data_IF_791214037464
#
_entry.id   IF_791214037464
#
_cell.length_a   1.000
_cell.length_b   1.000
_cell.length_c   1.000
_cell.angle_alpha   90.00
_cell.angle_beta   90.00
_cell.angle_gamma   90.00
#
_symmetry.space_group_name_H-M   'P 1'
#
loop_
_entity.id
_entity.type
_entity.pdbx_description
1 polymer ?
#
# COMPACT_ATOMS: atom_id res chain seq x y z
N UNK A 1 18.07 -2.03 20.47
CA UNK A 1 17.40 -1.01 19.34
C UNK A 1 18.04 -0.28 18.38
N UNK A 2 17.40 -0.43 17.29
CA UNK A 2 17.96 -0.11 16.07
C UNK A 2 17.19 1.60 15.24
N UNK A 3 17.93 2.60 15.95
CA UNK A 3 17.63 3.54 15.85
C UNK A 3 16.90 3.98 14.15
N UNK A 4 18.06 3.85 13.61
CA UNK A 4 17.73 4.10 11.91
C UNK A 4 16.52 3.39 11.23
N UNK A 5 16.16 2.40 12.37
CA UNK A 5 14.74 1.47 11.64
C UNK A 5 13.46 2.17 12.27
N UNK A 6 13.57 2.43 13.11
CA UNK A 6 12.94 3.36 14.39
C UNK A 6 12.33 4.44 13.34
N UNK A 7 13.60 5.55 12.80
CA UNK A 7 12.82 6.63 12.22
C UNK A 7 12.44 6.62 11.29
N UNK A 8 12.98 5.31 10.35
CA UNK A 8 12.50 4.95 8.76
C UNK A 8 11.03 4.77 9.16
N UNK A 9 10.48 3.91 9.89
CA UNK A 9 8.87 3.53 10.35
C UNK A 9 8.06 4.37 10.66
N UNK A 10 8.79 5.55 11.81
CA UNK A 10 8.24 6.68 11.72
C UNK A 10 7.43 7.22 11.07
N UNK A 11 8.83 8.03 10.03
CA UNK A 11 8.52 8.39 8.99
C UNK A 11 7.37 7.75 7.85
N UNK A 12 7.64 6.71 7.53
CA UNK A 12 6.12 5.84 6.83
C UNK A 12 4.96 5.84 7.47
N UNK A 13 5.19 5.63 9.06
CA UNK A 13 3.79 5.94 9.75
C UNK A 13 3.30 7.49 9.63
N UNK A 14 3.81 8.41 9.38
CA UNK A 14 3.81 10.14 9.66
C UNK A 14 3.16 9.85 8.31
N UNK A 15 3.92 9.23 7.19
CA UNK A 15 2.95 9.62 5.69
C UNK A 15 1.91 8.88 5.20
N UNK A 16 1.93 8.21 6.16
CA UNK A 16 0.73 7.68 6.41
C UNK A 16 -0.46 7.74 6.40
N UNK A 17 -0.18 8.59 7.95
CA UNK A 17 -1.25 9.49 8.43
C UNK A 17 -1.67 10.63 7.63
N UNK A 18 -0.78 10.91 6.95
CA UNK A 18 -0.74 12.86 6.27
C UNK A 18 -1.65 12.62 5.53
N UNK A 19 -1.20 11.42 4.85
CA UNK A 19 -2.22 11.08 3.39
C UNK A 19 -3.48 10.30 3.78
N UNK A 20 -4.11 9.75 4.82
CA UNK A 20 -5.60 9.50 5.20
C UNK A 20 -6.22 10.93 5.44
N UNK A 21 -5.72 11.68 6.15
CA UNK A 21 -6.44 12.84 6.60
C UNK A 21 -6.11 14.04 5.55
N UNK A 22 -5.17 14.13 4.51
CA UNK A 22 -5.31 15.23 3.42
C UNK A 22 -5.88 14.64 1.82
N UNK A 23 -5.57 13.47 1.97
CA UNK A 23 -6.14 12.99 0.72
C UNK A 23 -7.77 12.01 0.61
N UNK A 24 -7.59 10.64 1.61
CA UNK A 24 -8.52 9.76 1.51
C UNK A 24 -9.77 9.95 2.17
N UNK A 25 -9.61 10.91 3.85
CA UNK A 25 -10.67 10.93 4.12
C UNK A 25 -11.59 12.11 3.41
N UNK A 26 -11.97 12.44 2.39
CA UNK A 26 -12.38 13.52 1.42
C UNK A 26 -13.11 12.87 0.12
N UNK A 27 -12.68 11.09 0.03
CA UNK A 27 -13.17 10.61 -0.81
C UNK A 27 -14.75 9.50 -0.58
N UNK A 28 -15.17 9.21 -1.23
CA UNK A 28 -16.74 8.19 -0.64
C UNK A 28 -16.08 7.04 0.15
N UNK A 29 -16.90 6.41 0.62
CA UNK A 29 -16.76 5.50 1.68
C UNK A 29 -16.21 4.25 1.06
N UNK A 30 -16.57 3.45 0.05
CA UNK A 30 -16.27 2.72 -1.10
C UNK A 30 -14.70 2.86 -1.35
N UNK A 31 -14.06 4.18 -2.10
CA UNK A 31 -13.24 4.28 -2.42
C UNK A 31 -12.05 4.57 -0.97
N UNK A 32 -12.30 5.27 0.16
CA UNK A 32 -11.69 5.48 1.20
C UNK A 32 -11.33 4.17 1.77
N UNK A 33 -12.42 3.22 1.95
CA UNK A 33 -11.93 1.89 2.50
C UNK A 33 -11.28 1.14 1.73
N UNK A 34 -11.17 0.59 0.12
CA UNK A 34 -10.73 0.67 -0.97
C UNK A 34 -8.79 1.08 -0.65
N UNK A 35 -8.36 1.98 -0.65
CA UNK A 35 -7.53 2.50 -0.47
C UNK A 35 -6.79 2.19 1.06
N UNK A 36 -7.59 2.23 2.23
CA UNK A 36 -6.91 2.29 3.53
C UNK A 36 -6.94 0.97 3.63
N UNK A 37 -7.32 -0.14 3.13
CA UNK A 37 -7.22 -1.67 2.71
C UNK A 37 -5.52 -1.72 2.88
N UNK A 38 -5.06 -0.37 1.96
CA UNK A 38 -3.33 -0.81 1.82
C UNK A 38 -2.86 0.26 3.12
N UNK A 39 -2.89 1.13 2.89
CA UNK A 39 -2.56 2.78 3.73
C UNK A 39 -2.60 2.30 4.87
N UNK A 40 -4.00 2.06 5.71
CA UNK A 40 -3.90 1.69 6.94
C UNK A 40 -2.93 0.66 7.61
N UNK A 41 -3.30 -0.76 7.07
CA UNK A 41 -2.43 -1.78 7.14
C UNK A 41 -1.03 -1.50 7.16
N UNK A 42 -0.36 -0.38 6.05
CA UNK A 42 1.09 -0.72 6.24
C UNK A 42 1.47 0.82 7.49
N UNK A 43 0.57 1.98 7.93
CA UNK A 43 0.67 2.57 8.74
C UNK A 43 0.98 1.97 10.21
N UNK A 44 0.17 0.69 9.91
CA UNK A 44 0.08 0.22 11.19
C UNK A 44 1.13 -1.00 11.72
N UNK A 45 1.66 -1.41 10.27
CA UNK A 45 2.40 -2.14 10.54
C UNK A 45 3.74 -1.51 10.75
N UNK A 46 3.80 0.12 9.91
CA UNK A 46 5.06 0.44 10.43
C UNK A 46 5.09 0.93 11.90
N UNK A 47 4.19 1.96 12.50
CA UNK A 47 3.30 1.79 13.91
C UNK A 47 4.29 0.57 14.96
N UNK A 48 3.57 -0.15 14.52
CA UNK A 48 4.35 -1.61 15.49
C UNK A 48 5.90 -1.62 15.15
N UNK A 49 5.92 -1.58 14.32
CA UNK A 49 7.81 -2.03 13.77
C UNK A 49 8.63 -1.31 14.42
N UNK A 50 8.35 0.36 14.54
CA UNK A 50 9.15 1.68 15.23
C UNK A 50 8.85 0.73 17.04
N UNK A 51 7.82 0.30 17.22
CA UNK A 51 7.60 -0.15 18.57
C UNK A 51 8.88 -1.41 19.30
N UNK A 52 8.74 -2.14 17.73
CA UNK A 52 9.51 -3.22 17.80
C UNK A 52 11.16 -2.77 17.53
N UNK A 53 11.46 -1.87 16.71
CA UNK A 53 12.98 -1.36 16.95
C UNK A 53 13.20 -0.70 17.92
N UNK A 54 12.46 -0.21 18.79
CA UNK A 54 12.62 0.76 19.97
C UNK A 54 12.98 0.17 21.21
N UNK A 55 12.75 -1.47 21.08
CA UNK A 55 13.01 -2.50 22.13
C UNK A 55 11.80 -2.94 22.50
N UNK A 56 10.41 -2.98 21.94
CA UNK A 56 9.38 -3.80 22.45
C UNK A 56 8.82 -5.14 21.60
N UNK A 57 10.00 -6.12 21.25
CA UNK A 57 9.76 -7.49 20.63
C UNK A 57 8.48 -7.63 20.42
N UNK A 58 7.38 -7.69 21.58
CA UNK A 58 6.06 -8.20 21.29
C UNK A 58 5.72 -7.67 20.79
N UNK A 59 5.65 -6.33 20.08
CA UNK A 59 5.28 -5.71 18.88
C UNK A 59 5.22 -6.37 17.24
N UNK A 60 6.35 -7.17 17.69
CA UNK A 60 6.55 -7.59 16.13
C UNK A 60 5.37 -8.84 15.21
N UNK A 61 5.24 -9.33 15.95
CA UNK A 61 4.16 -10.11 15.23
C UNK A 61 2.99 -9.43 15.10
N UNK A 62 2.65 -8.40 15.40
CA UNK A 62 1.38 -7.05 14.85
C UNK A 62 1.64 -6.65 13.84
N UNK A 63 2.93 -5.79 13.41
CA UNK A 63 3.75 -5.26 12.64
C UNK A 63 3.75 -6.56 11.75
N UNK A 64 3.94 -7.46 11.50
CA UNK A 64 4.27 -9.17 10.67
C UNK A 64 2.69 -9.02 10.40
N UNK A 65 1.76 -9.05 10.92
CA UNK A 65 0.39 -9.30 10.07
C UNK A 65 -0.25 -8.00 9.64
N UNK A 66 -0.10 -6.89 10.28
CA UNK A 66 -0.82 -5.65 8.74
C UNK A 66 0.54 -5.81 8.10
N UNK A 67 2.13 -5.87 7.92
CA UNK A 67 2.43 -5.85 6.51
C UNK A 67 2.05 -7.28 5.68
N UNK A 68 1.54 -8.41 5.97
CA UNK A 68 0.83 -9.38 5.04
C UNK A 68 -0.18 -8.63 4.87
N UNK A 69 -1.20 -8.60 5.89
CA UNK A 69 -2.82 -7.72 5.50
C UNK A 69 -1.99 -6.82 4.35
N UNK A 70 -1.75 -5.20 4.29
CA UNK A 70 -1.27 -5.02 3.40
C UNK A 70 -0.88 -5.14 1.95
N UNK A 71 0.08 -6.45 1.81
CA UNK A 71 0.55 -7.00 0.87
C UNK A 71 -0.65 -7.74 -0.23
N UNK A 72 -1.45 -8.55 1.06
CA UNK A 72 -2.44 -9.73 0.23
C UNK A 72 -3.63 -8.11 -0.25
N UNK A 73 -4.93 -8.07 0.96
CA UNK A 73 -6.01 -7.61 0.78
C UNK A 73 -5.36 -6.17 0.63
N UNK A 74 -4.87 -5.56 0.88
CA UNK A 74 -4.33 -3.89 0.45
C UNK A 74 -3.73 -3.95 -0.71
N UNK A 75 -3.00 -5.14 -1.49
CA UNK A 75 -2.91 -5.22 -2.86
C UNK A 75 -4.05 -5.20 -3.89
N UNK A 76 -5.43 -5.86 -3.33
CA UNK A 76 -6.84 -5.95 -3.90
C UNK A 76 -7.10 -5.10 -3.76
N UNK A 77 -7.60 -4.55 -2.60
CA UNK A 77 -7.51 -3.01 -2.52
C UNK A 77 -7.27 -2.04 -3.19
N UNK A 78 -5.89 -1.89 -3.52
CA UNK A 78 -5.18 -1.29 -3.88
C UNK A 78 -5.77 -0.91 -5.69
N UNK A 79 -5.83 -2.18 -6.34
CA UNK A 79 -6.45 -2.64 -7.70
C UNK A 79 -7.66 -2.09 -7.52
N UNK A 80 -8.28 -2.53 -6.88
CA UNK A 80 -10.03 -1.74 -7.12
C UNK A 80 -9.84 -0.42 -6.89
N UNK A 81 -9.51 0.46 -6.20
CA UNK A 81 -9.23 1.93 -5.60
C UNK A 81 -8.83 2.42 -7.04
N UNK A 82 -7.65 2.12 -7.43
CA UNK A 82 -7.19 2.64 -9.06
C UNK A 82 -8.00 2.11 -9.59
N UNK A 83 -8.66 1.34 -10.46
CA UNK A 83 -9.90 1.21 -11.13
C UNK A 83 -10.80 1.80 -11.37
N UNK A 84 -11.42 2.68 -9.83
CA UNK A 84 -12.47 3.21 -9.54
C UNK A 84 -11.75 5.33 -10.08
N UNK A 85 -10.77 5.54 -9.74
CA UNK A 85 -10.10 6.84 -10.03
C UNK A 85 -9.84 6.90 -11.24
N UNK A 86 -8.82 5.90 -11.79
CA UNK A 86 -8.93 5.85 -13.39
C UNK A 86 -10.40 5.87 -14.07
N UNK A 87 -11.13 4.97 -13.51
CA UNK A 87 -12.81 4.75 -14.67
C UNK A 87 -13.29 6.68 -14.24
N UNK A 88 -12.76 7.32 -13.20
CA UNK A 88 -13.64 8.35 -12.85
C UNK A 88 -15.55 8.23 -12.22
N UNK A 89 -15.46 6.69 -11.80
CA UNK A 89 -16.67 6.45 -11.54
C UNK A 89 -16.34 5.53 -10.35
N UNK A 90 -17.36 5.98 -9.06
CA UNK A 90 -17.12 5.26 -7.68
C UNK A 90 -17.56 3.56 -8.27
N UNK A 91 -17.28 2.89 -7.64
CA UNK A 91 -17.30 1.27 -7.43
C UNK A 91 -18.44 0.91 -6.48
N UNK A 92 -19.75 0.07 -6.72
CA UNK A 92 -20.77 0.44 -5.64
C UNK A 92 -20.47 -0.65 -4.53
N UNK A 93 -21.11 -0.40 -3.31
CA UNK A 93 -21.11 -0.81 -2.21
C UNK A 93 -20.86 -2.57 -2.42
N UNK A 94 -21.38 -3.49 -3.17
CA UNK A 94 -21.51 -4.94 -4.00
C UNK A 94 -19.82 -4.91 -4.20
N UNK A 95 -19.56 -4.38 -4.99
CA UNK A 95 -18.46 -4.31 -5.84
C UNK A 95 -17.02 -4.40 -4.79
N UNK A 96 -17.04 -2.98 -3.85
CA UNK A 96 -16.34 -2.91 -2.68
C UNK A 96 -16.04 -4.22 -1.95
N UNK A 97 -17.13 -4.94 -1.27
CA UNK A 97 -17.15 -5.78 -0.32
C UNK A 97 -16.76 -6.79 -1.26
N UNK A 98 -16.91 -7.66 -2.48
CA UNK A 98 -16.61 -8.61 -3.11
C UNK A 98 -15.20 -8.34 -3.22
N UNK A 99 -14.25 -7.09 -3.47
CA UNK A 99 -12.69 -6.75 -3.75
C UNK A 99 -12.46 -7.58 -2.26
N UNK A 100 -12.99 -6.94 -1.51
CA UNK A 100 -12.41 -7.03 0.24
C UNK A 100 -12.25 -8.20 0.84
N UNK A 101 -13.46 -8.81 0.36
CA UNK A 101 -14.05 -10.25 0.21
C UNK A 101 -12.91 -11.16 0.36
N UNK A 102 -12.70 -10.62 -1.58
CA UNK A 102 -11.20 -11.89 -1.97
C UNK A 102 -10.33 -11.54 -1.22
N UNK A 103 -9.93 -10.36 -0.78
CA UNK A 103 -8.58 -9.98 -0.13
C UNK A 103 -8.36 -10.26 0.67
N UNK A 104 -9.14 -10.80 2.06
CA UNK A 104 -9.32 -11.34 3.03
C UNK A 104 -9.04 -12.92 2.75
N UNK A 105 -10.09 -13.29 1.66
CA UNK A 105 -9.89 -15.20 1.70
C UNK A 105 -8.52 -15.29 0.57
N UNK A 106 -7.98 -14.58 -0.02
CA UNK A 106 -6.50 -14.89 -0.04
C UNK A 106 -5.52 -14.47 0.97
N UNK A 107 -5.92 -13.60 2.03
CA UNK A 107 -5.11 -13.60 2.97
C UNK A 107 -5.27 -14.42 3.74
N UNK A 108 -6.14 -15.19 4.06
CA UNK A 108 -6.65 -16.41 4.86
C UNK A 108 -6.00 -17.21 4.43
N UNK A 109 -6.13 -18.18 2.92
CA UNK A 109 -5.56 -18.97 2.37
C UNK A 109 -4.02 -19.07 2.45
N UNK A 110 -3.24 -17.77 2.40
CA UNK A 110 -2.12 -17.65 2.72
C UNK A 110 -1.84 -17.87 4.08
N UNK A 111 -2.21 -17.32 4.63
CA UNK A 111 -1.71 -17.71 6.77
C UNK A 111 -3.02 -18.37 7.31
N UNK A 112 -3.63 -18.72 7.61
CA UNK A 112 -4.51 -20.05 7.79
C UNK A 112 -3.85 -21.45 6.92
N UNK A 113 -3.77 -21.65 5.97
CA UNK A 113 -3.48 -22.78 5.13
C UNK A 113 -2.01 -23.29 4.66
N UNK A 114 -1.41 -21.87 4.86
CA UNK A 114 0.69 -22.20 4.67
C UNK A 114 0.61 -21.84 3.00
N UNK A 115 -0.23 -21.22 2.33
CA UNK A 115 -0.37 -20.76 0.90
C UNK A 115 0.69 -19.85 0.67
N UNK A 116 2.12 -19.69 0.90
CA UNK A 116 3.05 -18.69 1.28
C UNK A 116 2.85 -17.68 -0.21
N UNK A 117 3.12 -18.76 -1.58
CA UNK A 117 2.94 -18.27 -2.99
C UNK A 117 1.93 -17.14 -3.26
N UNK A 118 1.00 -16.75 -2.47
CA UNK A 118 0.03 -16.07 -2.61
C UNK A 118 0.40 -14.82 -1.39
N UNK A 119 1.34 -14.61 -0.82
CA UNK A 119 2.10 -13.53 -0.22
C UNK A 119 2.70 -13.04 -1.37
N UNK A 120 3.33 -13.99 -1.97
CA UNK A 120 5.08 -13.59 -2.92
C UNK A 120 4.51 -12.94 -4.36
N UNK A 121 3.37 -13.68 -4.67
CA UNK A 121 2.87 -13.17 -6.46
C UNK A 121 1.71 -11.97 -6.01
N UNK A 122 1.07 -11.58 -5.09
CA UNK A 122 -0.38 -10.90 -4.85
C UNK A 122 0.42 -9.41 -5.37
N UNK A 123 1.64 -9.32 -4.36
CA UNK A 123 2.51 -8.01 -5.01
C UNK A 123 2.57 -7.20 -6.39
N UNK A 124 3.14 -8.99 -6.97
CA UNK A 124 4.03 -8.06 -8.17
C UNK A 124 2.51 -8.21 -9.19
N UNK A 125 1.16 -8.99 -9.20
CA UNK A 125 0.24 -9.08 -9.83
C UNK A 125 -0.90 -8.06 -9.53
N UNK A 126 -0.89 -7.35 -8.28
CA UNK A 126 -1.23 -5.93 -8.07
C UNK A 126 -0.72 -5.03 -8.54
N UNK A 127 0.30 -4.75 -8.54
CA UNK A 127 1.60 -3.44 -9.55
C UNK A 127 1.42 -3.86 -10.58
N UNK A 128 1.37 -4.83 -11.21
CA UNK A 128 1.24 -4.55 -12.43
C UNK A 128 -0.43 -4.59 -12.80
N UNK A 129 -0.73 -5.02 -12.23
CA UNK A 129 -2.41 -4.31 -12.73
C UNK A 129 -2.65 -2.78 -12.62
N UNK A 130 -2.22 -2.40 -11.60
CA UNK A 130 -2.14 -0.87 -10.58
C UNK A 130 -1.68 0.03 -12.19
N UNK A 131 -0.20 -0.37 -12.96
CA UNK A 131 0.40 0.30 -14.22
C UNK A 131 -0.18 0.23 -15.67
N UNK A 132 -1.22 -1.03 -15.52
CA UNK A 132 -2.16 -1.39 -16.86
C UNK A 132 -3.26 -0.39 -16.58
N UNK A 133 -4.14 0.11 -15.32
CA UNK A 133 -5.08 0.65 -15.35
C UNK A 133 -4.32 2.65 -15.35
N UNK A 134 -3.20 2.50 -14.93
CA UNK A 134 -2.45 4.07 -14.80
C UNK A 134 -2.25 4.27 -16.81
N UNK A 135 -1.57 3.05 -17.41
CA UNK A 135 -1.79 3.63 -18.42
C UNK A 135 -3.05 3.44 -19.85
N UNK A 136 -3.90 3.10 -19.49
CA UNK A 136 -5.41 2.66 -19.58
C UNK A 136 -5.48 4.85 -18.89
N UNK A 137 -5.35 4.72 -17.99
CA UNK A 137 -6.02 6.60 -17.23
C UNK A 137 -5.35 7.75 -18.20
N UNK A 138 -4.25 7.30 -19.10
CA UNK A 138 -3.77 8.54 -19.89
C UNK A 138 -4.75 8.63 -21.12
N UNK A 139 -4.99 7.04 -21.77
CA UNK A 139 -6.16 7.42 -22.86
C UNK A 139 -7.87 8.02 -22.76
N UNK A 140 -7.97 8.00 -20.77
CA UNK A 140 -9.25 8.71 -20.43
C UNK A 140 -8.92 9.80 -19.84
N UNK A 141 -7.53 10.39 -20.52
CA UNK A 141 -7.36 11.88 -20.03
C UNK A 141 -7.13 12.19 -18.83
N UNK A 142 -6.86 10.90 -17.56
CA UNK A 142 -6.27 11.22 -16.42
C UNK A 142 -5.25 11.47 -16.08
N UNK A 143 -4.03 12.04 -16.96
CA UNK A 143 -2.64 12.16 -17.08
C UNK A 143 -1.86 12.59 -15.92
N UNK A 144 -2.49 13.14 -14.94
CA UNK A 144 -1.15 13.59 -13.83
C UNK A 144 -1.70 12.10 -12.69
N UNK A 145 -3.42 11.77 -12.30
CA UNK A 145 -3.11 10.68 -11.75
C UNK A 145 -2.37 9.53 -12.22
N UNK A 146 -2.46 9.44 -13.38
CA UNK A 146 -1.55 8.03 -14.26
C UNK A 146 -0.29 8.30 -13.88
N UNK A 147 0.13 9.72 -13.93
CA UNK A 147 1.88 10.07 -13.30
C UNK A 147 2.27 9.63 -11.97
N UNK A 148 1.18 10.01 -11.24
CA UNK A 148 1.20 9.75 -9.74
C UNK A 148 0.82 8.16 -9.22
N UNK A 149 0.26 7.04 -10.24
CA UNK A 149 0.07 6.02 -9.76
C UNK A 149 1.16 5.17 -10.39
N UNK A 150 1.93 5.83 -11.83
CA UNK A 150 3.17 5.16 -12.03
C UNK A 150 4.55 5.30 -11.14
N UNK A 151 4.40 6.48 -10.11
CA UNK A 151 5.74 6.88 -9.72
C UNK A 151 5.33 5.95 -8.55
N UNK A 152 3.95 5.99 -7.75
CA UNK A 152 3.83 5.09 -6.88
C UNK A 152 4.19 3.76 -7.04
N UNK A 153 3.67 3.06 -7.73
CA UNK A 153 4.33 1.60 -8.67
C UNK A 153 5.91 1.38 -8.49
N UNK A 154 6.18 2.73 -8.98
CA UNK A 154 7.94 2.39 -9.11
C UNK A 154 8.28 2.29 -8.11
N UNK A 155 8.37 3.14 -6.61
CA UNK A 155 8.86 2.86 -5.72
C UNK A 155 8.25 1.76 -4.65
N UNK A 156 7.51 1.27 -5.09
CA UNK A 156 6.53 0.00 -4.27
C UNK A 156 7.67 -1.00 -5.01
N UNK A 157 7.75 -1.11 -6.45
CA UNK A 157 8.52 -2.30 -7.19
C UNK A 157 9.86 -2.14 -6.32
N UNK A 158 10.67 -0.94 -6.23
CA UNK A 158 11.90 -0.60 -5.67
C UNK A 158 12.12 -1.17 -4.38
N UNK A 159 11.19 -1.19 -3.58
CA UNK A 159 10.92 -1.57 -2.40
C UNK A 159 11.03 -3.31 -1.85
N UNK A 160 10.36 -4.04 -3.18
CA UNK A 160 9.68 -5.02 -2.95
C UNK A 160 11.05 -6.13 -3.21
N UNK A 161 11.72 -5.26 -4.41
CA UNK A 161 13.11 -5.75 -5.04
C UNK A 161 14.17 -5.30 -4.21
N UNK A 162 14.11 -4.91 -3.56
CA UNK A 162 15.29 -3.87 -2.88
C UNK A 162 16.36 -4.79 -2.54
N UNK A 163 16.48 -5.98 -2.11
CA UNK A 163 17.34 -7.02 -1.59
C UNK A 163 17.83 -7.77 -2.68
N UNK A 164 17.46 -7.82 -4.09
CA UNK A 164 17.96 -7.79 -5.15
C UNK A 164 19.10 -6.74 -6.33
N UNK A 165 18.11 -5.37 -6.10
CA UNK A 165 19.05 -4.37 -6.39
C UNK A 165 19.93 -3.85 -5.61
N UNK A 166 20.14 -3.74 -4.19
CA UNK A 166 20.54 -3.06 -2.72
C UNK A 166 21.32 -3.88 -2.19
N UNK A 167 21.22 -5.21 -2.37
CA UNK A 167 21.64 -6.43 -1.60
C UNK A 167 21.05 -6.60 -0.20
N UNK A 168 21.63 -7.76 0.67
CA UNK A 168 20.91 -7.78 2.42
C UNK A 168 22.13 -6.95 2.89
N UNK A 169 21.07 -6.61 4.03
CA UNK A 169 21.66 -5.74 5.15
C UNK A 169 20.54 -4.17 5.85
N UNK A 170 20.98 -4.19 7.07
CA UNK A 170 20.20 -3.24 7.56
C UNK A 170 19.45 -1.79 7.15
N UNK A 171 20.50 -1.59 6.10
CA UNK A 171 20.11 -0.47 5.15
C UNK A 171 19.59 -0.40 4.27
N UNK A 172 19.03 -1.93 3.74
CA UNK A 172 17.95 -2.23 3.05
C UNK A 172 16.40 -2.46 3.55
N UNK A 173 16.61 -2.24 5.16
CA UNK A 173 14.85 -2.45 5.64
C UNK A 173 14.42 -0.79 5.94
N UNK A 174 15.82 0.24 5.80
CA UNK A 174 15.37 1.59 5.65
C UNK A 174 14.93 2.34 4.78
N UNK A 175 15.79 1.61 3.42
CA UNK A 175 15.38 1.98 2.37
C UNK A 175 13.99 1.19 1.76
N UNK A 176 13.32 0.19 1.95
CA UNK A 176 11.80 -0.37 2.24
C UNK A 176 11.03 0.68 2.72
N UNK A 177 11.12 1.46 3.80
CA UNK A 177 10.22 1.97 4.40
C UNK A 177 10.17 3.64 3.86
N UNK A 178 11.55 4.09 3.32
CA UNK A 178 11.64 5.31 2.74
C UNK A 178 10.73 5.15 1.14
N UNK A 179 10.85 4.05 0.71
CA UNK A 179 10.37 3.89 -0.34
C UNK A 179 8.98 3.77 -0.52
N UNK A 180 8.47 3.16 0.30
CA UNK A 180 6.95 2.31 0.44
C UNK A 180 6.40 3.76 0.94
N UNK A 181 7.13 5.13 1.90
CA UNK A 181 6.44 6.10 2.00
C UNK A 181 6.20 7.16 0.95
N UNK A 182 7.06 7.00 0.04
CA UNK A 182 7.28 8.13 -1.18
C UNK A 182 5.93 7.51 -2.13
N UNK A 183 5.92 5.84 -2.02
CA UNK A 183 4.47 5.37 -2.95
C UNK A 183 3.32 5.36 -1.98
N UNK A 184 3.01 5.54 -0.80
CA UNK A 184 2.28 6.17 -0.28
C UNK A 184 1.77 7.50 -0.57
N UNK A 185 2.13 8.52 -0.46
CA UNK A 185 2.46 9.92 -0.72
C UNK A 185 1.84 9.82 -2.00
N UNK A 186 2.70 9.08 -3.37
CA UNK A 186 2.53 9.33 -4.72
C UNK A 186 0.32 8.54 -4.57
N UNK A 187 0.47 7.88 -4.01
CA UNK A 187 -1.24 7.27 -4.05
C UNK A 187 -2.18 8.17 -3.36
N UNK A 188 -1.55 9.21 -2.60
CA UNK A 188 -2.02 10.34 -2.09
C UNK A 188 -2.39 11.78 -3.00
N UNK A 189 -1.54 11.67 -3.75
CA UNK A 189 -1.18 12.89 -4.68
C UNK A 189 -2.14 12.79 -5.85
N UNK A 190 -2.23 11.37 -6.47
CA UNK A 190 -3.15 10.87 -7.61
C UNK A 190 -4.43 11.16 -6.80
N UNK A 191 -4.79 11.72 -5.93
CA UNK A 191 -6.61 11.36 -5.16
C UNK A 191 -6.32 12.89 -5.03
N UNK A 192 -5.58 13.62 -5.53
CA UNK A 192 -5.53 15.03 -4.82
C UNK A 192 -6.96 15.88 -5.97
N UNK A 193 -8.13 16.13 -5.49
CA UNK A 193 -8.93 17.08 -6.12
C UNK A 193 -8.30 18.14 -6.51
N UNK A 194 -8.20 18.41 -7.31
CA UNK A 194 -8.33 20.05 -7.52
C UNK A 194 -8.83 21.24 -6.89
N UNK A 195 -8.84 21.91 -6.28
CA UNK A 195 -9.22 22.50 -5.44
C UNK A 195 -9.64 24.11 -6.73
N UNK A 196 -10.88 23.66 -7.06
CA UNK A 196 -11.63 24.40 -8.36
C UNK A 196 -11.71 26.52 -7.36
#
# INVERSE_FOLDING_TARGET
MQISHVISDVILAAIGIYVFFVYLSKLNLTSTVLWESFVLSVTAAAIFGAITFAGYPDANPISLFFQKLATITGGVGLVGATFALVSGSDLSKIACYTLLTIGFFLFALSEGFGLTKIGAYTPIVAMSLVVILAILGFTKGKTMVSVWLLIGVAFFALGTFRTQIFGKGDLTIDIFHYLTAGGILSLGMANRKKTA
#
